data_IF_238019164897
#
_entry.id   IF_238019164897
#
_cell.length_a   1.000
_cell.length_b   1.000
_cell.length_c   1.000
_cell.angle_alpha   90.00
_cell.angle_beta   90.00
_cell.angle_gamma   90.00
#
_symmetry.space_group_name_H-M   'P 1'
#
loop_
_entity.id
_entity.type
_entity.pdbx_description
1 polymer ?
#
# COMPACT_ATOMS: atom_id res chain seq x y z
N UNK A 1 -22.92 20.82 -17.95
CA UNK A 1 -22.73 19.66 -17.63
C UNK A 1 -21.73 19.33 -17.23
N UNK A 2 -21.34 18.27 -16.10
CA UNK A 2 -19.94 18.47 -15.19
C UNK A 2 -19.87 16.84 -14.90
N UNK A 3 -20.29 15.87 -15.54
CA UNK A 3 -20.33 14.15 -15.37
C UNK A 3 -20.32 13.55 -16.39
N UNK A 4 -20.00 12.40 -16.49
CA UNK A 4 -19.62 11.84 -17.71
C UNK A 4 -21.09 11.14 -18.02
N UNK A 5 -22.16 11.01 -17.09
CA UNK A 5 -23.03 10.23 -17.34
C UNK A 5 -24.18 11.51 -17.98
N UNK A 6 -23.94 12.76 -16.99
CA UNK A 6 -25.10 13.84 -17.88
C UNK A 6 -24.73 14.11 -19.37
N UNK A 7 -23.17 14.20 -19.53
CA UNK A 7 -23.29 14.28 -21.23
C UNK A 7 -23.44 12.91 -22.11
N UNK A 8 -23.07 11.96 -21.43
CA UNK A 8 -23.82 10.77 -22.07
C UNK A 8 -25.97 10.77 -22.42
N UNK A 9 -26.50 11.33 -21.28
CA UNK A 9 -27.93 11.57 -20.97
C UNK A 9 -27.93 12.62 -22.18
N UNK A 10 -27.68 13.84 -22.94
CA UNK A 10 -27.49 14.91 -23.11
C UNK A 10 -27.13 14.37 -24.46
N UNK A 11 -26.14 13.56 -24.76
CA UNK A 11 -26.01 12.93 -26.16
C UNK A 11 -26.97 11.93 -26.80
N UNK A 12 -27.97 11.44 -25.86
CA UNK A 12 -28.68 10.89 -26.20
C UNK A 12 -30.30 11.59 -26.57
N UNK A 13 -30.22 12.75 -25.85
CA UNK A 13 -31.59 13.59 -26.09
C UNK A 13 -30.91 14.47 -27.40
N UNK A 14 -29.59 14.59 -27.63
CA UNK A 14 -29.35 15.79 -28.94
C UNK A 14 -29.59 14.27 -30.09
N UNK A 15 -29.32 13.25 -30.11
CA UNK A 15 -29.69 12.65 -30.68
C UNK A 15 -30.79 12.03 -31.22
N UNK A 16 -31.93 12.26 -30.43
CA UNK A 16 -33.04 12.14 -30.53
C UNK A 16 -33.85 12.91 -31.16
N UNK A 17 -33.25 14.50 -30.90
CA UNK A 17 -33.59 15.23 -31.22
C UNK A 17 -33.40 15.55 -33.26
N UNK A 18 -32.44 14.97 -33.34
CA UNK A 18 -31.59 14.95 -34.89
C UNK A 18 -32.52 13.89 -35.41
N UNK A 19 -33.32 13.09 -34.74
CA UNK A 19 -33.80 11.94 -35.60
C UNK A 19 -35.18 12.56 -35.87
N UNK A 20 -35.68 12.73 -35.18
CA UNK A 20 -37.05 13.89 -35.03
C UNK A 20 -36.87 14.90 -35.84
N UNK A 21 -35.74 15.61 -36.51
CA UNK A 21 -35.79 16.71 -37.19
C UNK A 21 -36.01 16.14 -38.62
N UNK A 22 -35.60 14.99 -38.95
CA UNK A 22 -35.22 14.37 -40.11
C UNK A 22 -37.12 14.09 -40.48
N UNK A 23 -37.95 13.77 -39.31
CA UNK A 23 -39.61 12.57 -39.68
C UNK A 23 -40.16 14.75 -39.89
N UNK A 24 -39.80 15.65 -39.57
CA UNK A 24 -40.33 17.32 -39.53
C UNK A 24 -39.95 17.16 -41.64
N UNK A 25 -41.42 17.84 -42.09
CA UNK A 25 -41.58 18.14 -43.39
C UNK A 25 -40.89 19.30 -43.50
N UNK A 26 -40.59 20.23 -44.67
CA UNK A 26 -40.33 20.78 -45.01
C UNK A 26 -41.15 21.90 -44.61
N UNK A 27 -40.28 23.10 -43.85
CA UNK A 27 -40.48 24.60 -43.87
C UNK A 27 -40.66 25.12 -44.81
N UNK A 28 -41.23 26.42 -45.49
CA UNK A 28 -40.75 27.53 -46.01
C UNK A 28 -39.89 27.96 -47.03
N UNK A 29 -39.08 27.50 -48.04
CA UNK A 29 -37.94 27.79 -48.57
C UNK A 29 -36.91 29.05 -47.57
N UNK A 30 -37.12 29.97 -47.75
CA UNK A 30 -36.41 31.15 -47.21
C UNK A 30 -36.26 30.82 -45.87
N UNK A 31 -36.72 30.31 -45.13
CA UNK A 31 -37.06 29.83 -43.61
C UNK A 31 -35.78 28.81 -43.31
N UNK A 32 -36.12 27.87 -44.71
CA UNK A 32 -35.35 26.18 -44.39
C UNK A 32 -34.11 26.30 -44.08
N UNK A 33 -33.50 26.96 -45.21
CA UNK A 33 -32.09 26.99 -44.90
C UNK A 33 -31.66 27.84 -43.04
N UNK A 34 -32.24 28.88 -42.93
CA UNK A 34 -31.71 29.38 -41.65
C UNK A 34 -32.20 28.68 -40.36
N UNK A 35 -33.11 27.88 -40.63
CA UNK A 35 -33.51 27.27 -39.02
C UNK A 35 -32.89 26.05 -39.54
N UNK A 36 -32.67 25.22 -40.21
CA UNK A 36 -31.46 23.84 -40.54
C UNK A 36 -29.95 24.96 -40.34
N UNK A 37 -29.52 25.75 -40.73
CA UNK A 37 -28.39 25.89 -40.02
C UNK A 37 -28.35 26.54 -38.34
N UNK A 38 -29.57 26.84 -38.13
CA UNK A 38 -29.94 27.30 -36.58
C UNK A 38 -29.76 26.18 -35.74
N UNK A 39 -30.27 25.22 -36.31
CA UNK A 39 -30.18 23.83 -35.27
C UNK A 39 -29.04 23.03 -35.51
N UNK A 40 -28.17 22.86 -36.56
CA UNK A 40 -26.95 22.25 -36.98
C UNK A 40 -25.75 22.75 -36.30
N UNK A 41 -25.78 24.28 -36.37
CA UNK A 41 -25.20 24.87 -35.31
C UNK A 41 -24.95 24.65 -33.89
N UNK A 42 -26.23 25.04 -33.22
CA UNK A 42 -26.46 23.90 -31.63
C UNK A 42 -26.07 22.39 -31.83
N UNK A 43 -26.49 21.58 -32.54
CA UNK A 43 -25.82 20.48 -32.53
C UNK A 43 -24.32 20.77 -32.56
N UNK A 44 -23.43 21.09 -33.43
CA UNK A 44 -22.08 21.42 -33.77
C UNK A 44 -21.67 21.56 -32.54
N UNK A 45 -22.24 22.45 -32.02
CA UNK A 45 -21.39 23.33 -30.31
C UNK A 45 -21.66 22.44 -29.08
N UNK A 46 -22.73 21.68 -29.26
CA UNK A 46 -22.86 20.64 -28.44
C UNK A 46 -21.80 19.60 -27.98
N UNK A 47 -21.26 19.04 -29.25
CA UNK A 47 -20.70 17.88 -30.00
C UNK A 47 -19.38 18.89 -29.52
N UNK A 48 -18.94 19.38 -30.20
CA UNK A 48 -17.62 20.04 -29.60
C UNK A 48 -17.34 20.33 -28.45
N UNK A 49 -17.87 20.96 -27.40
CA UNK A 49 -18.34 21.09 -26.18
C UNK A 49 -17.88 19.62 -25.43
N UNK A 50 -18.43 18.72 -25.61
CA UNK A 50 -18.55 17.31 -25.63
C UNK A 50 -17.44 16.55 -25.52
N UNK A 51 -16.41 17.01 -26.74
CA UNK A 51 -14.92 16.55 -27.24
C UNK A 51 -14.13 17.46 -26.48
N UNK A 52 -14.14 18.36 -25.84
CA UNK A 52 -13.67 19.35 -25.28
C UNK A 52 -13.09 18.57 -23.37
N UNK A 53 -15.10 18.47 -23.10
CA UNK A 53 -14.70 18.07 -21.55
C UNK A 53 -14.09 15.85 -21.88
N UNK A 54 -14.84 15.31 -23.03
CA UNK A 54 -13.92 13.58 -22.95
C UNK A 54 -12.34 13.90 -22.96
N UNK A 55 -11.79 15.25 -23.91
CA UNK A 55 -10.30 15.54 -24.22
C UNK A 55 -9.60 15.69 -22.49
N UNK A 56 -10.31 16.20 -21.77
CA UNK A 56 -9.79 17.25 -20.58
C UNK A 56 -9.98 15.86 -19.54
N UNK A 57 -10.82 15.38 -19.60
CA UNK A 57 -11.17 14.15 -18.64
C UNK A 57 -10.26 13.04 -18.89
N UNK A 58 -10.00 12.41 -20.02
CA UNK A 58 -8.80 11.65 -20.40
C UNK A 58 -7.42 12.09 -20.45
N UNK A 59 -6.91 13.10 -20.39
CA UNK A 59 -5.57 14.10 -20.07
C UNK A 59 -5.73 13.85 -18.65
N UNK A 60 -6.75 14.02 -17.99
CA UNK A 60 -6.61 13.75 -16.28
C UNK A 60 -6.29 12.64 -15.54
N UNK A 61 -7.30 11.34 -16.18
CA UNK A 61 -7.13 10.35 -16.73
C UNK A 61 -5.32 10.01 -16.21
N UNK A 62 -5.50 10.16 -17.86
CA UNK A 62 -3.42 10.00 -18.31
C UNK A 62 -2.53 10.03 -16.96
N UNK A 63 -2.62 11.92 -16.88
CA UNK A 63 -2.05 12.46 -15.51
C UNK A 63 -2.00 11.48 -14.12
N UNK A 64 -3.26 11.17 -13.92
CA UNK A 64 -3.42 10.01 -12.78
C UNK A 64 -2.88 8.85 -12.87
N UNK A 65 -2.50 8.22 -14.16
CA UNK A 65 -1.81 7.54 -14.25
C UNK A 65 -0.27 6.95 -14.15
N UNK A 66 0.22 8.39 -14.74
CA UNK A 66 1.56 8.40 -14.37
C UNK A 66 2.04 8.64 -12.89
N UNK A 67 0.98 9.09 -12.34
CA UNK A 67 1.08 9.23 -10.72
C UNK A 67 0.98 7.83 -10.37
N UNK A 68 -0.03 7.28 -10.30
CA UNK A 68 -0.12 5.60 -10.09
C UNK A 68 1.49 4.89 -10.48
N UNK A 69 1.60 4.80 -11.59
CA UNK A 69 3.06 4.32 -11.78
C UNK A 69 4.17 4.55 -11.16
N UNK A 70 4.68 6.32 -11.24
CA UNK A 70 5.61 6.48 -10.06
C UNK A 70 5.22 5.96 -8.76
N UNK A 71 4.04 5.83 -7.92
CA UNK A 71 3.97 5.11 -6.62
C UNK A 71 4.09 3.60 -7.18
N UNK A 72 4.39 2.92 -8.25
CA UNK A 72 4.12 1.69 -8.25
C UNK A 72 6.23 1.25 -8.22
N UNK A 73 6.95 2.16 -9.23
CA UNK A 73 8.41 2.06 -9.11
C UNK A 73 8.69 2.47 -7.78
N UNK A 74 8.23 3.35 -7.00
CA UNK A 74 8.70 3.87 -5.70
C UNK A 74 8.84 2.78 -5.06
N UNK A 75 7.41 1.70 -4.93
CA UNK A 75 7.25 0.52 -4.02
C UNK A 75 7.79 -0.49 -4.13
N UNK A 76 7.86 -0.56 -5.59
CA UNK A 76 9.44 -1.36 -5.79
C UNK A 76 10.50 -1.50 -5.74
N UNK A 77 10.91 -0.01 -5.74
CA UNK A 77 12.05 -0.05 -5.44
C UNK A 77 12.55 -0.51 -4.01
N UNK A 78 11.56 -0.77 -3.12
CA UNK A 78 11.27 -0.54 -1.79
C UNK A 78 11.17 -1.86 -1.09
N UNK A 79 10.23 -2.30 -2.02
CA UNK A 79 10.27 -4.07 -1.34
C UNK A 79 10.86 -5.04 -1.21
N UNK A 80 12.69 -5.02 -1.47
CA UNK A 80 13.94 -5.75 -0.77
C UNK A 80 14.38 -4.71 0.16
N UNK A 81 13.95 -3.97 0.84
CA UNK A 81 14.91 -3.41 2.09
C UNK A 81 15.04 -4.13 3.00
N UNK A 82 15.75 -3.95 3.90
CA UNK A 82 15.82 -4.43 5.40
C UNK A 82 15.27 -3.42 6.53
N UNK A 83 15.17 -2.46 5.82
CA UNK A 83 14.78 -0.92 7.01
C UNK A 83 13.46 -0.91 7.40
N UNK A 84 13.08 -2.34 8.22
CA UNK A 84 11.48 -2.71 8.52
C UNK A 84 10.88 -1.58 8.73
N UNK A 85 11.37 -0.61 9.66
CA UNK A 85 10.38 0.40 10.35
C UNK A 85 9.85 1.84 8.97
N UNK A 86 11.37 1.80 8.90
CA UNK A 86 11.08 3.53 8.11
C UNK A 86 10.68 3.13 6.53
N UNK A 87 11.15 2.28 6.11
CA UNK A 87 10.12 1.03 4.78
C UNK A 87 8.81 1.33 4.54
N UNK A 88 8.66 0.48 6.33
CA UNK A 88 7.29 0.49 6.18
C UNK A 88 6.04 1.79 6.40
N UNK A 89 6.58 2.58 7.17
CA UNK A 89 6.68 4.05 7.01
C UNK A 89 6.22 4.64 5.81
N UNK A 90 7.41 4.53 4.84
CA UNK A 90 7.09 5.45 3.69
C UNK A 90 6.08 4.75 2.45
N UNK A 91 6.09 3.28 2.78
CA UNK A 91 4.76 2.26 2.08
C UNK A 91 3.42 2.44 2.72
N UNK A 92 3.16 2.82 3.82
CA UNK A 92 1.97 3.48 4.35
C UNK A 92 1.51 4.61 3.42
N UNK A 93 2.50 5.75 3.99
CA UNK A 93 2.20 7.15 2.90
C UNK A 93 2.07 6.64 1.73
N UNK A 94 2.77 5.89 1.00
CA UNK A 94 2.22 5.77 -0.60
C UNK A 94 0.89 5.17 -0.38
N UNK A 95 0.29 4.15 -0.08
CA UNK A 95 -1.32 3.61 0.08
C UNK A 95 -1.55 4.77 0.03
N UNK A 96 -1.83 5.44 1.66
CA UNK A 96 -2.72 7.05 1.41
C UNK A 96 -2.24 8.14 0.60
N UNK A 97 -1.03 7.95 -0.56
CA UNK A 97 -1.20 9.07 -1.41
C UNK A 97 -1.58 8.22 -2.58
N UNK A 98 -1.85 7.38 -3.11
CA UNK A 98 -2.99 6.44 -3.97
C UNK A 98 -4.19 6.78 -3.82
N UNK A 99 -5.12 6.92 -2.57
CA UNK A 99 -6.10 6.66 -2.46
C UNK A 99 -6.44 8.55 -2.99
N UNK A 100 -5.15 9.56 -2.82
CA UNK A 100 -6.02 10.69 -3.20
C UNK A 100 -5.72 10.87 -4.40
N UNK A 101 -5.10 10.36 -5.38
CA UNK A 101 -4.98 9.93 -6.67
C UNK A 101 -6.30 9.84 -7.30
N UNK A 102 -6.92 10.27 -8.45
CA UNK A 102 -8.31 10.22 -9.08
C UNK A 102 -8.45 9.00 -9.89
N UNK A 103 -9.42 8.67 -10.42
CA UNK A 103 -9.43 7.57 -11.45
C UNK A 103 -8.62 7.43 -12.97
N UNK A 104 -8.30 6.30 -13.26
CA UNK A 104 -7.35 5.87 -14.44
C UNK A 104 -8.64 4.84 -15.38
N UNK A 105 -8.23 4.87 -16.48
CA UNK A 105 -8.82 4.35 -17.81
C UNK A 105 -8.66 2.94 -17.23
N UNK A 106 -10.06 2.41 -17.54
CA UNK A 106 -10.01 0.80 -16.99
C UNK A 106 -9.04 -0.05 -17.29
N UNK A 107 -8.74 -0.06 -18.98
CA UNK A 107 -7.57 -0.95 -19.21
C UNK A 107 -6.64 -0.93 -18.63
N UNK A 108 -6.27 -0.02 -17.80
CA UNK A 108 -4.83 0.58 -16.78
C UNK A 108 -5.15 0.35 -15.46
N UNK A 109 -6.58 0.09 -14.59
CA UNK A 109 -6.85 0.49 -13.22
C UNK A 109 -6.59 -0.76 -12.85
N UNK A 110 -6.61 -1.87 -13.21
CA UNK A 110 -6.42 -3.46 -12.36
C UNK A 110 -4.92 -3.78 -12.33
N UNK A 111 -4.26 -3.19 -13.85
CA UNK A 111 -3.02 -3.76 -13.84
C UNK A 111 -2.27 -2.75 -12.91
N UNK A 112 -2.56 -1.42 -13.00
CA UNK A 112 -2.03 -0.54 -12.08
C UNK A 112 -1.80 -1.09 -9.82
N UNK A 113 -3.21 -1.03 -10.46
CA UNK A 113 -3.10 -1.64 -8.70
C UNK A 113 -2.60 -2.67 -8.16
N UNK A 114 -2.63 -4.15 -8.96
CA UNK A 114 -2.18 -5.17 -9.01
C UNK A 114 -0.23 -5.20 -9.04
N UNK A 115 -0.26 -4.25 -9.45
CA UNK A 115 1.39 -4.28 -9.52
C UNK A 115 1.80 -3.09 -8.40
N UNK A 116 0.93 -2.31 -7.71
CA UNK A 116 1.12 -1.75 -6.61
C UNK A 116 1.19 -2.27 -5.38
N UNK A 117 0.17 -3.04 -5.48
CA UNK A 117 -0.29 -4.07 -3.89
C UNK A 117 0.86 -4.96 -4.01
N UNK A 118 0.98 -5.76 -5.16
CA UNK A 118 1.82 -7.13 -5.07
C UNK A 118 2.98 -6.31 -4.37
N UNK A 119 3.96 -5.15 -4.61
CA UNK A 119 5.13 -4.42 -4.36
C UNK A 119 5.22 -4.61 -3.06
N UNK A 120 3.96 -4.02 -2.09
CA UNK A 120 3.84 -3.39 -0.86
C UNK A 120 3.39 -5.16 0.17
N UNK A 121 2.45 -5.72 -0.61
CA UNK A 121 2.20 -7.01 -0.06
C UNK A 121 3.60 -8.52 0.52
N UNK A 122 4.38 -8.23 -0.81
CA UNK A 122 5.91 -8.24 -0.53
C UNK A 122 6.81 -8.10 0.37
N UNK A 123 6.77 -7.00 0.31
CA UNK A 123 8.09 -6.15 1.67
C UNK A 123 6.88 -6.59 2.84
N UNK A 124 6.14 -6.47 3.20
CA UNK A 124 5.01 -6.88 4.46
C UNK A 124 4.73 -8.24 4.63
N UNK A 125 5.26 -9.27 3.76
CA UNK A 125 4.90 -10.41 3.77
C UNK A 125 6.55 -10.51 4.57
N UNK A 126 7.75 -9.91 3.76
CA UNK A 126 9.11 -10.27 4.02
C UNK A 126 9.59 -9.41 5.93
N UNK A 127 8.87 -8.63 5.97
CA UNK A 127 8.88 -7.82 6.92
C UNK A 127 8.22 -8.86 8.42
N UNK A 128 7.36 -9.73 7.99
CA UNK A 128 6.46 -10.79 9.23
C UNK A 128 7.39 -11.49 9.24
N UNK A 129 8.16 -12.06 8.26
CA UNK A 129 9.51 -13.38 8.08
C UNK A 129 9.80 -12.88 9.06
N UNK A 130 10.50 -11.71 8.87
CA UNK A 130 12.09 -11.60 9.38
C UNK A 130 11.57 -11.16 11.66
N UNK A 131 10.29 -10.78 11.17
CA UNK A 131 10.11 -10.18 13.05
C UNK A 131 9.62 -11.76 13.68
N UNK A 132 9.08 -12.79 12.53
CA UNK A 132 8.81 -13.86 13.11
C UNK A 132 10.04 -14.99 13.81
N UNK A 133 10.59 -14.73 12.55
CA UNK A 133 12.17 -15.59 13.11
C UNK A 133 13.29 -14.84 14.30
N UNK A 134 13.12 -13.50 14.06
CA UNK A 134 13.70 -12.79 15.12
C UNK A 134 13.13 -13.08 16.83
N UNK A 135 11.75 -13.54 16.68
CA UNK A 135 10.98 -14.24 17.82
C UNK A 135 11.25 -14.77 18.22
N UNK A 136 11.69 -15.91 17.21
CA UNK A 136 12.09 -17.54 17.68
C UNK A 136 13.23 -17.33 18.40
N UNK A 137 14.29 -16.66 17.51
CA UNK A 137 15.85 -16.65 17.97
C UNK A 137 15.38 -15.98 19.75
N UNK A 138 14.99 -14.59 19.84
CA UNK A 138 14.67 -14.51 21.17
C UNK A 138 14.01 -15.47 22.34
N UNK A 139 13.09 -16.13 21.73
CA UNK A 139 12.65 -17.45 22.67
C UNK A 139 13.64 -18.49 23.20
N UNK A 140 14.57 -18.75 21.99
CA UNK A 140 15.45 -19.63 22.33
C UNK A 140 16.42 -19.18 23.44
N UNK A 141 16.86 -17.74 23.38
CA UNK A 141 17.94 -17.24 24.07
C UNK A 141 16.84 -16.82 25.49
N UNK A 142 15.99 -16.64 25.73
CA UNK A 142 15.05 -17.25 26.83
C UNK A 142 15.31 -18.43 27.84
N UNK A 143 14.70 -19.37 26.72
CA UNK A 143 15.01 -20.93 27.36
C UNK A 143 16.54 -21.10 27.89
N UNK A 144 17.12 -20.57 27.55
CA UNK A 144 18.61 -20.92 27.40
C UNK A 144 19.00 -19.81 28.77
N UNK A 145 18.96 -18.76 28.74
CA UNK A 145 19.06 -18.02 29.81
C UNK A 145 18.74 -18.40 31.04
N UNK A 146 16.93 -19.08 31.25
CA UNK A 146 16.56 -19.90 32.22
C UNK A 146 17.12 -21.17 32.55
N UNK A 147 17.15 -22.04 31.97
CA UNK A 147 18.45 -23.16 31.92
C UNK A 147 19.65 -22.42 32.44
N UNK A 148 20.31 -21.96 32.29
CA UNK A 148 21.83 -20.93 33.30
C UNK A 148 21.01 -21.01 34.54
N UNK A 149 19.98 -20.21 34.83
CA UNK A 149 19.55 -19.87 36.44
C UNK A 149 19.04 -20.70 36.81
N UNK A 150 18.72 -22.06 36.65
CA UNK A 150 17.68 -23.05 37.10
C UNK A 150 19.06 -23.69 37.22
N UNK A 151 20.61 -24.12 36.62
CA UNK A 151 21.96 -24.22 37.14
C UNK A 151 22.84 -23.86 38.05
N UNK A 152 22.46 -22.81 38.21
CA UNK A 152 22.94 -21.61 38.95
C UNK A 152 22.30 -22.12 40.72
N UNK A 153 20.79 -21.85 40.51
CA UNK A 153 20.11 -22.23 41.44
C UNK A 153 19.97 -23.56 42.03
N UNK A 154 20.63 -24.49 41.27
CA UNK A 154 20.94 -26.22 41.98
C UNK A 154 22.37 -25.64 42.31
N UNK A 155 23.02 -24.81 42.38
CA UNK A 155 24.40 -24.89 43.27
C UNK A 155 24.09 -24.54 45.00
N UNK A 156 24.58 -25.91 45.54
CA UNK A 156 24.07 -24.89 46.78
C UNK A 156 25.24 -25.61 47.84
N UNK A 157 25.13 -25.75 49.41
CA UNK A 157 26.61 -25.82 50.26
C UNK A 157 27.33 -26.72 50.19
N UNK A 158 26.55 -27.98 49.92
CA UNK A 158 26.92 -29.15 49.58
C UNK A 158 28.12 -29.23 48.46
N UNK A 159 27.78 -28.50 47.42
CA UNK A 159 28.93 -28.46 46.07
C UNK A 159 30.69 -28.08 46.72
N UNK A 160 31.14 -29.29 46.07
CA UNK A 160 32.81 -28.39 46.37
C UNK A 160 33.11 -27.08 46.16
N UNK A 161 33.87 -26.17 46.90
CA UNK A 161 33.79 -24.84 46.41
C UNK A 161 34.64 -24.44 44.93
N UNK A 162 35.48 -25.02 44.63
CA UNK A 162 36.08 -25.02 43.60
C UNK A 162 35.13 -25.34 42.03
N UNK A 163 35.04 -26.64 42.54
CA UNK A 163 34.31 -27.25 41.53
C UNK A 163 32.68 -25.99 41.62
N UNK A 164 32.11 -25.51 42.01
CA UNK A 164 31.30 -24.68 42.25
C UNK A 164 31.37 -23.15 41.47
N UNK A 165 32.87 -22.82 41.91
CA UNK A 165 33.43 -21.32 41.36
C UNK A 165 33.88 -21.45 39.82
N UNK A 166 34.12 -23.08 39.05
CA UNK A 166 34.40 -23.38 37.88
C UNK A 166 33.15 -23.72 37.10
N UNK A 167 32.23 -23.69 37.41
CA UNK A 167 30.95 -24.01 37.11
C UNK A 167 30.14 -22.49 37.03
N UNK A 168 29.99 -21.64 37.98
CA UNK A 168 29.69 -20.31 38.09
C UNK A 168 30.60 -19.89 36.74
N UNK A 169 31.75 -20.06 36.59
CA UNK A 169 32.42 -19.31 35.86
C UNK A 169 32.22 -19.63 34.04
N UNK A 170 32.06 -20.88 33.90
CA UNK A 170 31.07 -21.28 32.63
C UNK A 170 29.87 -21.09 32.32
N UNK A 171 29.37 -21.09 33.30
CA UNK A 171 27.84 -20.47 33.03
C UNK A 171 27.67 -18.78 32.90
N UNK A 172 28.62 -17.73 33.97
CA UNK A 172 28.38 -16.40 33.17
C UNK A 172 29.18 -16.42 31.56
N UNK A 173 30.30 -17.21 31.08
CA UNK A 173 30.74 -17.55 29.86
C UNK A 173 29.34 -17.48 28.48
N UNK A 174 28.84 -18.75 29.16
CA UNK A 174 27.52 -18.72 28.49
C UNK A 174 26.68 -18.23 28.23
N UNK A 175 26.05 -17.48 29.26
CA UNK A 175 25.29 -16.38 29.07
C UNK A 175 25.78 -15.26 28.82
N UNK A 176 26.93 -14.40 28.89
CA UNK A 176 27.41 -13.72 28.15
C UNK A 176 27.26 -13.76 26.27
N UNK A 177 27.47 -15.38 26.09
CA UNK A 177 27.32 -15.94 24.81
C UNK A 177 25.76 -15.67 24.18
N UNK A 178 24.94 -16.04 25.16
CA UNK A 178 23.48 -15.75 24.22
C UNK A 178 22.96 -14.08 24.19
N UNK A 179 22.22 -14.33 23.01
CA UNK A 179 21.90 -12.86 22.06
C UNK A 179 19.96 -12.47 23.62
N UNK A 180 19.81 -11.34 22.54
CA UNK A 180 18.99 -10.70 23.09
C UNK A 180 17.56 -11.47 23.41
N UNK A 181 16.70 -11.70 24.22
CA UNK A 181 15.56 -12.16 24.94
C UNK A 181 14.86 -11.11 24.76
N UNK A 182 13.13 -11.43 24.39
CA UNK A 182 11.96 -10.96 24.41
C UNK A 182 12.19 -9.54 25.54
N UNK A 183 11.22 -8.58 25.01
CA UNK A 183 11.64 -7.31 25.76
C UNK A 183 11.16 -7.38 27.38
N UNK A 184 10.28 -7.77 27.27
CA UNK A 184 9.44 -8.03 28.24
C UNK A 184 9.69 -9.31 30.26
N UNK A 185 10.32 -9.82 29.41
CA UNK A 185 11.57 -10.44 30.13
C UNK A 185 13.17 -9.96 30.38
N UNK A 186 13.51 -9.36 29.93
CA UNK A 186 14.60 -8.80 29.96
C UNK A 186 15.33 -8.22 31.48
N UNK A 187 14.59 -7.78 31.87
CA UNK A 187 14.66 -7.00 33.23
C UNK A 187 14.64 -7.83 34.42
N UNK A 188 13.37 -9.00 34.35
CA UNK A 188 13.46 -10.00 35.10
C UNK A 188 14.31 -11.00 35.04
N UNK A 189 14.62 -11.59 33.76
CA UNK A 189 15.90 -12.57 33.68
C UNK A 189 17.20 -11.98 34.57
N UNK A 190 17.70 -10.32 34.04
CA UNK A 190 18.64 -9.93 34.63
C UNK A 190 18.68 -10.01 36.51
N UNK A 191 17.71 -9.15 37.13
CA UNK A 191 17.41 -9.37 38.15
C UNK A 191 17.61 -11.16 38.96
N UNK A 192 17.09 -11.77 38.48
CA UNK A 192 17.14 -13.50 38.68
C UNK A 192 18.87 -13.45 38.66
N UNK A 193 19.23 -13.38 37.77
CA UNK A 193 20.54 -13.93 37.49
C UNK A 193 22.14 -13.25 38.67
N UNK A 194 21.73 -11.71 38.35
CA UNK A 194 22.28 -10.83 39.81
C UNK A 194 21.82 -11.06 41.03
N UNK A 195 20.34 -11.75 41.24
CA UNK A 195 20.31 -12.30 42.63
C UNK A 195 21.05 -13.28 43.42
N UNK A 196 21.38 -14.22 42.51
CA UNK A 196 22.04 -15.25 42.51
C UNK A 196 23.63 -15.20 42.93
#
# INVERSE_FOLDING_TARGET
LKTFAAWETKTQEVIALQNKWKTIGFAPQKMNVKIFERFRKACDEFFKKKGEFFKLLKEGMNANLEKKKALCEKAESLKDSTEWKETAEILTKLQKEWKTIGPVSKKYSDAVWKRFITACDYFFEQKGKATSSQRSVEQENLEKKKAIIARLTAIDETTDADEASKEVRELMKEWNGIGHVPFKEKDRLYKQYHGL
#
